data_IF_604921947559
#
_entry.id   IF_604921947559
#
_cell.length_a   1.000
_cell.length_b   1.000
_cell.length_c   1.000
_cell.angle_alpha   90.00
_cell.angle_beta   90.00
_cell.angle_gamma   90.00
#
_symmetry.space_group_name_H-M   'P 1'
#
loop_
_entity.id
_entity.type
_entity.pdbx_description
1 polymer ?
#
# COMPACT_ATOMS: atom_id res chain seq x y z
N UNK A 1 25.90 -2.29 -36.06
CA UNK A 1 24.32 -3.20 -36.24
C UNK A 1 24.99 -2.79 -34.26
N UNK A 2 23.58 -2.64 -33.29
CA UNK A 2 23.76 -3.07 -32.39
C UNK A 2 23.57 -4.62 -31.83
N UNK A 3 24.31 -5.24 -31.49
CA UNK A 3 24.57 -6.72 -30.54
C UNK A 3 23.86 -6.02 -29.30
N UNK A 4 22.48 -5.93 -29.18
CA UNK A 4 22.01 -6.13 -27.76
C UNK A 4 21.50 -7.55 -27.57
N UNK A 5 22.26 -8.51 -27.15
CA UNK A 5 22.31 -9.09 -26.15
C UNK A 5 23.09 -8.91 -24.63
N UNK A 6 21.49 -8.54 -24.05
CA UNK A 6 21.73 -8.52 -22.24
C UNK A 6 20.15 -7.65 -22.00
N UNK A 7 19.48 -7.70 -21.14
CA UNK A 7 19.44 -8.79 -20.01
C UNK A 7 18.05 -8.90 -19.95
N UNK A 8 17.95 -9.94 -20.50
CA UNK A 8 16.31 -10.61 -19.49
C UNK A 8 16.15 -11.10 -18.51
N UNK A 9 17.40 -11.40 -17.65
CA UNK A 9 17.67 -12.13 -16.44
C UNK A 9 17.74 -11.18 -15.29
N UNK A 10 18.11 -10.11 -15.22
CA UNK A 10 17.65 -8.99 -13.82
C UNK A 10 16.62 -7.84 -14.28
N UNK A 11 15.73 -8.21 -15.01
CA UNK A 11 14.86 -7.70 -15.39
C UNK A 11 13.35 -8.88 -14.36
N UNK A 12 13.78 -10.04 -14.66
CA UNK A 12 12.85 -11.14 -14.28
C UNK A 12 13.16 -11.40 -12.60
N UNK A 13 14.29 -10.99 -12.25
CA UNK A 13 15.17 -10.94 -11.23
C UNK A 13 14.13 -9.94 -10.22
N UNK A 14 14.59 -8.39 -11.02
CA UNK A 14 13.94 -7.40 -10.24
C UNK A 14 12.66 -7.51 -9.75
N UNK A 15 11.72 -8.12 -11.12
CA UNK A 15 10.35 -8.34 -10.60
C UNK A 15 10.09 -9.34 -9.78
N UNK A 16 10.62 -10.35 -9.71
CA UNK A 16 10.53 -11.52 -8.49
C UNK A 16 10.82 -10.57 -7.00
N UNK A 17 11.75 -9.62 -7.01
CA UNK A 17 12.01 -8.99 -5.71
C UNK A 17 10.69 -8.10 -5.15
N UNK A 18 10.73 -7.67 -5.79
CA UNK A 18 9.35 -6.47 -6.13
C UNK A 18 7.74 -6.80 -6.57
N UNK A 19 8.08 -8.11 -6.43
CA UNK A 19 6.56 -9.03 -7.14
C UNK A 19 5.42 -9.10 -5.77
N UNK A 20 5.81 -9.03 -4.36
CA UNK A 20 4.78 -8.60 -3.22
C UNK A 20 4.38 -7.33 -3.20
N UNK A 21 5.37 -6.26 -3.58
CA UNK A 21 4.99 -4.58 -3.76
C UNK A 21 4.11 -4.27 -4.66
N UNK A 22 4.52 -5.15 -5.97
CA UNK A 22 3.20 -5.23 -6.74
C UNK A 22 1.91 -5.45 -6.83
N UNK A 23 2.04 -7.18 -6.02
CA UNK A 23 0.87 -7.45 -5.94
C UNK A 23 -0.17 -7.02 -4.69
N UNK A 24 0.51 -6.05 -3.87
CA UNK A 24 -0.23 -4.89 -2.29
C UNK A 24 -0.80 -3.88 -3.33
N UNK A 25 -0.29 -3.25 -4.14
CA UNK A 25 -0.18 -2.24 -4.90
C UNK A 25 -1.65 -2.31 -5.60
N UNK A 26 -1.66 -3.36 -6.95
CA UNK A 26 -2.55 -3.92 -7.67
C UNK A 26 -4.28 -3.85 -6.90
N UNK A 27 -3.89 -4.48 -5.70
CA UNK A 27 -5.04 -4.76 -4.38
C UNK A 27 -5.30 -3.65 -4.07
N UNK A 28 -4.62 -2.71 -4.26
CA UNK A 28 -5.07 -1.68 -3.23
C UNK A 28 -5.95 -0.48 -4.40
N UNK A 29 -5.13 -0.65 -5.51
CA UNK A 29 -5.95 0.44 -6.69
C UNK A 29 -7.03 -0.23 -6.49
N UNK A 30 -7.62 -1.46 -6.78
CA UNK A 30 -8.32 -2.82 -7.28
C UNK A 30 -9.76 -2.40 -6.38
N UNK A 31 -9.11 -2.00 -4.43
CA UNK A 31 -9.83 -2.35 -3.56
C UNK A 31 -11.27 -1.48 -3.51
N UNK A 32 -12.53 -2.56 -3.51
CA UNK A 32 -13.66 -2.21 -3.25
C UNK A 32 -14.44 -2.15 -2.46
N UNK A 33 -15.61 -1.09 -2.58
CA UNK A 33 -15.95 -0.71 -1.69
C UNK A 33 -17.02 -1.66 -0.85
N UNK A 34 -16.79 -1.29 1.09
CA UNK A 34 -17.51 -2.55 1.54
C UNK A 34 -16.89 -4.07 1.87
N UNK A 35 -15.99 -4.50 0.98
CA UNK A 35 -15.06 -5.37 1.09
C UNK A 35 -14.10 -5.46 2.10
N UNK A 36 -14.89 -6.56 3.57
CA UNK A 36 -14.04 -6.63 4.83
C UNK A 36 -13.26 -7.79 4.30
N UNK A 37 -13.70 -8.98 3.76
CA UNK A 37 -12.98 -9.75 3.63
C UNK A 37 -11.22 -9.43 2.90
N UNK A 38 -11.67 -9.12 1.80
CA UNK A 38 -10.13 -8.45 0.48
C UNK A 38 -10.13 -7.55 1.54
N UNK A 39 -10.52 -6.30 2.08
CA UNK A 39 -9.66 -5.24 3.17
C UNK A 39 -8.53 -6.29 3.87
N UNK A 40 -8.97 -7.32 4.82
CA UNK A 40 -8.09 -8.41 6.09
C UNK A 40 -6.94 -8.97 4.74
N UNK A 41 -7.18 -9.25 3.88
CA UNK A 41 -6.26 -9.93 3.33
C UNK A 41 -5.24 -8.97 2.52
N UNK A 42 -5.93 -7.68 2.25
CA UNK A 42 -4.97 -6.33 1.94
C UNK A 42 -3.78 -6.05 3.06
N UNK A 43 -4.49 -6.03 4.41
CA UNK A 43 -3.93 -5.61 5.32
C UNK A 43 -3.15 -6.71 6.10
N UNK A 44 -3.04 -8.21 5.89
CA UNK A 44 -2.48 -9.60 5.84
C UNK A 44 -1.18 -9.69 5.21
N UNK A 45 -1.25 -9.28 4.06
CA UNK A 45 -0.20 -8.75 3.01
C UNK A 45 0.85 -7.73 3.58
N UNK A 46 0.18 -6.84 3.31
CA UNK A 46 1.17 -5.50 4.31
C UNK A 46 1.78 -6.13 4.96
N UNK A 47 1.33 -6.38 6.27
CA UNK A 47 1.71 -6.71 7.79
C UNK A 47 2.91 -8.05 6.99
N UNK A 48 2.89 -9.13 6.57
CA UNK A 48 4.03 -9.54 6.57
C UNK A 48 5.41 -9.83 5.25
N UNK A 49 4.30 -9.02 4.52
CA UNK A 49 5.25 -8.88 3.11
C UNK A 49 5.83 -7.71 2.85
N UNK A 50 5.38 -6.48 3.28
CA UNK A 50 6.06 -4.97 3.73
C UNK A 50 6.48 -4.93 5.36
N UNK A 51 5.87 -5.12 6.09
CA UNK A 51 5.95 -4.18 7.40
C UNK A 51 7.03 -5.68 7.97
N UNK A 52 6.65 -6.40 8.13
CA UNK A 52 7.13 -7.74 8.99
C UNK A 52 9.08 -7.82 8.37
N UNK A 53 8.98 -7.83 6.97
CA UNK A 53 10.09 -7.95 6.51
C UNK A 53 11.13 -6.25 6.26
N UNK A 54 10.06 -5.70 6.78
CA UNK A 54 10.92 -4.32 6.57
C UNK A 54 11.49 -3.71 5.43
N UNK A 55 10.53 -4.11 4.66
CA UNK A 55 11.00 -3.61 3.02
C UNK A 55 10.47 -2.02 3.37
N UNK A 56 9.23 -2.21 4.29
CA UNK A 56 8.47 -0.51 4.09
C UNK A 56 8.50 0.04 5.29
N UNK A 57 8.34 1.03 5.82
CA UNK A 57 8.07 1.64 7.24
C UNK A 57 6.37 1.93 7.19
N UNK A 58 6.02 1.84 8.49
CA UNK A 58 4.59 2.15 8.18
C UNK A 58 3.95 3.52 7.89
N UNK A 59 4.73 4.61 7.74
CA UNK A 59 4.01 5.74 7.79
C UNK A 59 4.26 6.05 6.18
N UNK A 60 5.30 5.24 5.52
CA UNK A 60 5.17 5.07 4.21
C UNK A 60 4.10 4.33 3.20
N UNK A 61 3.70 2.85 4.17
CA UNK A 61 2.58 2.41 3.65
C UNK A 61 1.10 3.87 3.63
N UNK A 62 0.96 3.94 5.24
CA UNK A 62 0.25 4.86 5.29
C UNK A 62 -0.40 5.94 4.51
N UNK A 63 0.66 6.71 3.78
CA UNK A 63 1.09 7.70 3.02
C UNK A 63 0.47 7.36 1.50
N UNK A 64 0.90 5.98 1.39
CA UNK A 64 0.73 5.17 -0.18
C UNK A 64 -1.02 5.19 -0.35
N UNK A 65 -1.22 5.00 0.96
CA UNK A 65 -3.28 4.39 1.34
C UNK A 65 -3.81 5.78 0.78
N UNK A 66 -3.21 6.66 1.62
CA UNK A 66 -3.77 8.21 1.35
C UNK A 66 -3.40 8.64 -0.16
N UNK A 67 -2.56 8.60 -0.96
CA UNK A 67 -2.27 8.93 -2.27
C UNK A 67 -3.39 8.07 -2.87
N UNK A 68 -3.26 6.66 -3.06
CA UNK A 68 -4.01 5.80 -3.52
C UNK A 68 -5.64 6.21 -3.75
N UNK A 69 -6.17 6.95 -2.32
CA UNK A 69 -7.38 6.96 -2.33
C UNK A 69 -8.32 7.89 -3.20
N UNK A 70 -7.18 8.78 -3.22
CA UNK A 70 -7.63 9.83 -4.30
C UNK A 70 -8.39 9.68 -5.60
N UNK A 71 -7.88 8.45 -5.48
CA UNK A 71 -8.16 7.81 -7.40
C UNK A 71 -9.48 6.86 -7.23
N UNK A 72 -9.61 6.65 -5.78
CA UNK A 72 -10.72 5.49 -5.94
C UNK A 72 -11.49 6.22 -4.82
N UNK A 73 -12.48 7.12 -4.55
CA UNK A 73 -13.65 7.71 -3.92
C UNK A 73 -14.21 6.67 -3.22
N UNK A 74 -14.94 6.48 -4.07
CA UNK A 74 -16.26 5.26 -3.56
C UNK A 74 -15.38 4.04 -2.23
N UNK A 75 -13.99 4.07 -2.23
CA UNK A 75 -13.93 3.49 -1.30
C UNK A 75 -13.08 3.85 -0.16
N UNK A 76 -13.12 5.20 0.32
CA UNK A 76 -12.55 5.93 1.11
C UNK A 76 -12.51 5.16 2.13
N UNK A 77 -13.96 5.00 2.80
CA UNK A 77 -14.04 4.51 4.32
C UNK A 77 -13.32 3.38 4.41
N UNK A 78 -12.78 2.37 2.98
CA UNK A 78 -12.16 1.10 3.25
C UNK A 78 -10.76 1.50 3.69
N UNK A 79 -9.97 2.32 2.44
CA UNK A 79 -8.64 3.16 3.12
C UNK A 79 -8.57 3.29 4.37
N UNK A 80 -9.58 4.23 4.80
CA UNK A 80 -9.23 4.98 6.32
C UNK A 80 -9.11 3.77 7.18
N UNK A 81 -10.10 2.67 7.31
CA UNK A 81 -10.36 1.36 8.31
C UNK A 81 -8.55 0.82 8.06
N UNK A 82 -8.13 1.02 6.73
CA UNK A 82 -6.92 0.19 6.75
C UNK A 82 -5.60 1.04 7.16
N UNK A 83 -6.05 1.99 6.80
CA UNK A 83 -4.76 3.03 7.48
C UNK A 83 -4.68 3.17 8.96
N UNK A 84 -5.97 3.17 9.66
CA UNK A 84 -6.13 3.43 11.17
C UNK A 84 -5.68 1.91 11.61
N UNK A 85 -5.78 0.65 10.86
CA UNK A 85 -5.27 -1.00 11.97
C UNK A 85 -3.91 -0.80 11.43
N UNK A 86 -3.57 0.00 10.70
CA UNK A 86 -1.84 0.34 10.36
C UNK A 86 -1.12 0.74 11.87
N UNK A 87 -1.93 2.32 11.54
CA UNK A 87 -1.72 3.44 12.93
C UNK A 87 -1.37 2.56 14.22
N UNK A 88 -2.78 1.55 14.61
CA UNK A 88 -2.95 1.23 15.63
C UNK A 88 -2.22 -0.04 16.13
N UNK A 89 -1.93 -0.88 14.88
CA UNK A 89 -0.64 -1.96 14.98
C UNK A 89 0.46 -1.28 15.21
N UNK A 90 1.36 -0.26 14.92
CA UNK A 90 2.39 0.08 14.46
C UNK A 90 3.17 1.57 15.09
N UNK A 91 2.07 2.12 15.55
CA UNK A 91 2.60 3.54 16.20
C UNK A 91 3.47 4.51 15.48
N UNK A 92 3.39 4.86 14.29
CA UNK A 92 4.26 5.82 13.56
C UNK A 92 4.18 6.66 14.41
N UNK A 93 5.38 7.70 14.55
CA UNK A 93 5.91 8.79 15.33
C UNK A 93 5.37 9.76 14.50
N UNK A 94 5.59 10.01 13.22
CA UNK A 94 5.01 10.78 12.40
C UNK A 94 4.71 10.30 11.00
N UNK A 95 3.58 11.42 10.07
CA UNK A 95 2.95 10.79 8.84
C UNK A 95 3.37 11.60 8.27
N UNK A 96 4.22 12.52 7.09
CA UNK A 96 4.39 13.76 6.47
C UNK A 96 4.13 13.31 4.99
N UNK A 97 2.89 14.53 4.36
CA UNK A 97 2.76 14.40 2.83
C UNK A 97 1.60 13.78 2.69
N UNK A 98 0.71 12.79 4.28
CA UNK A 98 -0.79 12.73 3.47
C UNK A 98 -1.53 13.49 3.01
N UNK A 99 -2.44 13.55 2.10
CA UNK A 99 -3.12 14.01 1.14
C UNK A 99 -4.10 14.95 2.17
N UNK A 100 -4.46 16.41 2.17
CA UNK A 100 -5.24 16.96 3.08
C UNK A 100 -6.61 16.89 3.42
N UNK A 101 -7.64 15.97 2.45
CA UNK A 101 -8.86 15.54 2.76
C UNK A 101 -8.80 14.15 3.94
N UNK A 102 -7.99 13.09 3.01
CA UNK A 102 -7.69 12.10 3.97
C UNK A 102 -7.30 11.98 5.33
N UNK A 103 -6.59 13.06 5.67
CA UNK A 103 -5.83 13.25 7.06
C UNK A 103 -7.32 14.20 7.45
N UNK A 104 -7.96 14.86 7.12
CA UNK A 104 -9.68 15.28 7.41
C UNK A 104 -10.32 14.07 8.27
N UNK A 105 -10.31 13.29 7.37
CA UNK A 105 -11.52 11.76 7.31
C UNK A 105 -10.80 11.13 8.29
N UNK A 106 -9.85 11.05 8.81
CA UNK A 106 -9.09 9.72 8.96
C UNK A 106 -9.70 10.32 11.06
N UNK A 107 -9.43 11.66 11.19
CA UNK A 107 -9.88 11.78 12.72
C UNK A 107 -11.61 12.38 13.11
N UNK A 108 -11.96 12.13 11.52
CA UNK A 108 -13.25 12.82 11.47
C UNK A 108 -14.22 11.30 11.95
N UNK A 109 -13.84 9.90 12.03
CA UNK A 109 -14.04 8.68 11.76
C UNK A 109 -13.99 8.03 13.21
#
# INVERSE_FOLDING_TARGET
>A
MSNHSAVPIQFNELMDILKDDIEISDALYQLKANSDEELNSIYKGIKTKLLQSKKCLPQSIIKSISIISTYNNRSMKSYLKLAKQIYDDYHPASIIGIQIIFDYLFFKE
#
